data_IF_908669242901
#
_entry.id   IF_908669242901
#
_cell.length_a   1.000
_cell.length_b   1.000
_cell.length_c   1.000
_cell.angle_alpha   90.00
_cell.angle_beta   90.00
_cell.angle_gamma   90.00
#
_symmetry.space_group_name_H-M   'P 1'
#
loop_
_entity.id
_entity.type
_entity.pdbx_description
1 polymer ?
#
# COMPACT_ATOMS: atom_id res chain seq x y z
N UNK A 1 -6.06 -14.71 -18.46
CA UNK A 1 -4.40 -13.81 -17.68
C UNK A 1 -4.76 -12.23 -17.67
N UNK A 2 -5.24 -12.21 -16.82
CA UNK A 2 -5.14 -10.30 -16.60
C UNK A 2 -4.16 -9.87 -15.30
N UNK A 3 -3.95 -8.78 -15.56
CA UNK A 3 -3.45 -8.13 -14.15
C UNK A 3 -4.61 -7.46 -13.68
N UNK A 4 -4.30 -7.20 -12.50
CA UNK A 4 -5.14 -6.11 -11.33
C UNK A 4 -4.50 -5.21 -11.26
N UNK A 5 -4.85 -3.97 -10.95
CA UNK A 5 -4.79 -2.53 -10.46
C UNK A 5 -4.93 -2.83 -9.10
N UNK A 6 -4.26 -2.78 -8.17
CA UNK A 6 -5.02 -2.26 -6.50
C UNK A 6 -4.92 -1.34 -6.17
N UNK A 7 -6.16 -0.16 -5.85
CA UNK A 7 -5.40 0.94 -4.70
C UNK A 7 -5.62 0.68 -3.45
N UNK A 8 -4.36 0.58 -2.65
CA UNK A 8 -4.60 0.64 -1.22
C UNK A 8 -3.81 1.83 -0.84
N UNK A 9 -5.12 2.16 0.35
CA UNK A 9 -4.59 3.39 1.26
C UNK A 9 -3.91 2.38 2.59
N UNK A 10 -2.96 3.18 2.92
CA UNK A 10 -1.77 2.82 3.91
C UNK A 10 -2.12 3.84 5.54
N UNK A 11 -2.20 3.55 6.21
CA UNK A 11 -2.33 4.28 7.33
C UNK A 11 -0.72 4.28 8.34
N UNK A 12 -0.35 5.05 8.65
CA UNK A 12 0.95 4.81 9.74
C UNK A 12 0.12 4.88 10.78
N UNK A 13 1.49 4.07 11.90
CA UNK A 13 0.58 3.62 13.49
C UNK A 13 0.69 5.17 14.11
N UNK A 14 1.34 6.51 13.30
CA UNK A 14 1.37 7.23 14.23
C UNK A 14 1.86 9.07 13.46
N UNK A 15 2.09 10.05 13.37
CA UNK A 15 2.42 11.14 13.15
C UNK A 15 3.95 11.21 12.83
N UNK A 16 4.47 10.39 13.77
CA UNK A 16 6.11 10.53 13.80
C UNK A 16 6.95 9.59 13.11
N UNK A 17 5.68 8.79 12.50
CA UNK A 17 6.21 7.49 11.02
C UNK A 17 7.12 8.31 10.08
N UNK A 18 7.92 7.68 9.90
CA UNK A 18 9.13 8.41 8.72
C UNK A 18 8.53 8.00 7.77
N UNK A 19 7.68 8.55 7.04
CA UNK A 19 7.17 8.07 5.62
C UNK A 19 7.93 7.88 4.65
N UNK A 20 9.11 8.73 4.15
CA UNK A 20 10.08 8.64 3.22
C UNK A 20 10.66 6.97 3.81
N UNK A 21 11.08 6.22 4.96
CA UNK A 21 11.26 5.37 5.11
C UNK A 21 10.59 4.29 4.88
N UNK A 22 9.14 4.51 4.98
CA UNK A 22 8.19 3.39 4.76
C UNK A 22 7.69 3.56 3.39
N UNK A 23 7.86 4.44 2.43
CA UNK A 23 8.05 4.40 1.12
C UNK A 23 9.03 3.54 0.82
N UNK A 24 10.38 3.70 1.11
CA UNK A 24 11.27 2.64 0.77
C UNK A 24 11.21 1.25 0.87
N UNK A 25 10.58 0.95 2.29
CA UNK A 25 10.13 -0.36 2.56
C UNK A 25 9.06 -0.39 1.36
N UNK A 26 8.20 -0.50 1.11
CA UNK A 26 7.14 -0.43 -0.15
C UNK A 26 8.31 -1.06 -1.19
N UNK A 27 8.52 -0.04 -1.37
CA UNK A 27 9.09 -0.22 -3.16
C UNK A 27 10.30 -1.38 -3.04
N UNK A 28 10.85 -1.74 -1.56
CA UNK A 28 11.37 -2.95 -1.94
C UNK A 28 10.65 -3.90 -1.45
N UNK A 29 9.78 -3.93 -0.63
CA UNK A 29 8.51 -5.45 0.04
C UNK A 29 7.88 -5.81 -1.33
N UNK A 30 7.30 -4.62 -1.40
CA UNK A 30 5.89 -5.05 -2.50
C UNK A 30 5.99 -4.69 -3.68
N UNK A 31 6.27 -5.87 -4.81
CA UNK A 31 6.49 -6.28 -6.47
C UNK A 31 5.48 -5.67 -7.00
N UNK A 32 5.76 -5.02 -7.87
CA UNK A 32 4.37 -4.43 -8.69
C UNK A 32 4.18 -3.19 -8.43
N UNK A 33 4.52 -2.28 -7.85
CA UNK A 33 4.16 -0.98 -6.91
C UNK A 33 4.54 -0.33 -7.77
N UNK A 34 4.06 0.55 -8.14
CA UNK A 34 3.92 1.64 -9.73
C UNK A 34 4.11 3.27 -8.95
N UNK A 35 2.77 3.09 -8.10
CA UNK A 35 3.15 4.50 -7.59
C UNK A 35 2.91 4.65 -6.28
N UNK A 36 3.09 5.84 -5.55
CA UNK A 36 2.89 6.05 -3.95
C UNK A 36 3.06 7.62 -3.68
N UNK A 37 1.56 8.51 -3.43
CA UNK A 37 1.27 9.12 -3.09
C UNK A 37 1.21 9.48 -2.04
N UNK A 38 1.43 10.66 -0.88
CA UNK A 38 0.77 10.91 0.03
C UNK A 38 -0.08 12.12 0.08
N UNK A 39 -1.15 11.58 1.06
CA UNK A 39 -2.52 12.04 1.26
C UNK A 39 -2.84 12.51 2.67
N UNK A 40 -2.94 14.12 2.87
CA UNK A 40 -2.73 14.53 3.97
C UNK A 40 -4.92 14.05 5.01
N UNK A 41 -4.70 13.45 5.87
CA UNK A 41 -6.00 12.98 6.23
C UNK A 41 -6.32 13.97 7.72
N UNK A 42 -5.97 14.89 7.91
CA UNK A 42 -5.96 15.64 9.08
C UNK A 42 -5.38 15.49 10.26
N UNK A 43 -5.04 16.57 11.37
CA UNK A 43 -4.69 16.00 12.28
C UNK A 43 -3.15 16.24 12.35
N UNK A 44 -2.53 16.38 11.86
CA UNK A 44 -1.09 16.19 10.60
C UNK A 44 -0.23 14.48 10.36
N UNK A 45 -1.46 13.86 10.27
CA UNK A 45 -1.47 12.72 10.00
C UNK A 45 -1.70 13.05 8.60
N UNK A 46 -0.78 11.44 7.77
CA UNK A 46 -1.19 11.39 6.33
C UNK A 46 -1.13 10.23 6.06
N UNK A 47 -1.59 9.62 5.53
CA UNK A 47 -1.69 8.51 4.54
C UNK A 47 -1.01 8.37 3.46
N UNK A 48 -1.13 7.56 2.62
CA UNK A 48 -0.14 6.79 1.62
C UNK A 48 -1.06 6.23 1.11
N UNK A 49 -1.42 6.58 -0.61
CA UNK A 49 -2.14 5.87 -1.33
C UNK A 49 -1.14 5.22 -2.02
N UNK A 50 -1.30 3.54 -2.54
CA UNK A 50 -0.27 3.18 -3.51
C UNK A 50 -1.09 2.29 -4.89
N UNK A 51 -0.63 2.56 -5.74
CA UNK A 51 -1.14 1.32 -6.77
C UNK A 51 -0.07 0.17 -6.85
N UNK A 52 -0.70 -1.22 -7.11
CA UNK A 52 -0.07 -1.95 -6.99
C UNK A 52 -0.62 -2.95 -7.94
N UNK A 53 0.16 -3.39 -9.22
CA UNK A 53 -0.15 -4.68 -10.18
C UNK A 53 0.57 -5.65 -9.99
N UNK A 54 -0.75 -6.73 -9.52
CA UNK A 54 -0.51 -7.85 -9.48
C UNK A 54 -1.10 -8.65 -10.45
N UNK A 55 -0.95 -10.33 -10.53
CA UNK A 55 -1.36 -11.29 -11.40
C UNK A 55 -2.84 -11.43 -10.99
N UNK A 56 -3.35 -11.89 -12.06
CA UNK A 56 -5.05 -12.16 -11.86
C UNK A 56 -5.02 -13.62 -11.26
N UNK A 57 -4.29 -14.21 -11.06
CA UNK A 57 -3.53 -15.55 -10.09
C UNK A 57 -4.34 -15.14 -8.51
N UNK A 58 -5.32 -16.17 -8.16
CA UNK A 58 -5.92 -15.87 -6.99
C UNK A 58 -4.22 -15.91 -5.79
N UNK A 59 -5.33 -14.76 -4.70
CA UNK A 59 -4.58 -14.95 -3.40
C UNK A 59 -3.56 -13.55 -3.85
N UNK A 60 -3.45 -12.96 -5.17
CA UNK A 60 -1.97 -12.16 -4.62
C UNK A 60 -2.52 -10.95 -4.38
N UNK A 61 -3.41 -10.44 -4.55
CA UNK A 61 -4.29 -8.98 -3.53
C UNK A 61 -3.99 -9.88 -2.10
N UNK A 62 -4.91 -10.54 -1.59
CA UNK A 62 -4.69 -10.97 0.29
C UNK A 62 -3.30 -10.55 0.59
N UNK A 63 -2.20 -11.53 -0.33
CA UNK A 63 -0.99 -11.75 0.17
C UNK A 63 0.14 -10.29 0.27
N UNK A 64 -0.43 -9.27 -1.11
CA UNK A 64 -0.36 -8.21 -0.90
C UNK A 64 -0.74 -7.26 0.46
N UNK A 65 -1.75 -7.09 0.57
CA UNK A 65 -2.48 -6.52 1.87
C UNK A 65 -1.78 -7.11 3.11
N UNK A 66 -1.23 -8.53 3.20
CA UNK A 66 -1.11 -8.96 4.77
C UNK A 66 0.42 -8.57 4.43
N UNK A 67 1.51 -8.44 3.17
CA UNK A 67 2.54 -8.20 3.26
C UNK A 67 2.98 -6.25 3.66
N UNK A 68 2.19 -6.02 3.19
CA UNK A 68 2.40 -4.27 4.16
C UNK A 68 1.67 -4.24 4.98
N UNK A 69 0.69 -5.09 6.10
CA UNK A 69 0.55 -4.81 7.44
C UNK A 69 1.13 -5.58 8.40
N UNK A 70 2.36 -6.33 7.65
CA UNK A 70 3.15 -6.42 8.63
C UNK A 70 4.38 -5.57 8.51
N UNK A 71 4.74 -4.75 7.78
CA UNK A 71 5.81 -3.84 7.87
C UNK A 71 5.73 -2.58 9.20
N UNK A 72 6.68 -2.40 10.19
CA UNK A 72 6.97 -1.71 11.06
C UNK A 72 6.11 -0.30 10.87
N UNK A 73 5.11 0.18 11.52
CA UNK A 73 4.84 1.65 11.23
C UNK A 73 4.00 1.74 10.54
N UNK A 74 3.02 0.75 10.10
CA UNK A 74 1.71 0.41 9.30
C UNK A 74 0.63 0.05 10.37
N UNK A 75 0.39 0.94 10.61
CA UNK A 75 -0.87 0.28 11.50
C UNK A 75 -2.44 -0.54 10.89
N UNK A 76 -2.70 0.17 9.56
CA UNK A 76 -3.64 -0.72 8.61
C UNK A 76 -3.33 -0.14 7.37
N UNK A 77 -3.21 -1.36 6.41
CA UNK A 77 -3.43 -1.14 5.23
C UNK A 77 -4.82 -1.88 4.29
N UNK A 78 -5.92 -0.67 3.57
CA UNK A 78 -6.60 -1.53 2.87
C UNK A 78 -6.71 -1.66 1.78
N UNK A 79 -7.39 -1.96 0.49
CA UNK A 79 -7.41 -2.43 -0.60
C UNK A 79 -9.02 -1.43 -0.84
N UNK A 80 -8.62 -0.19 -1.65
CA UNK A 80 -10.08 0.99 -1.57
C UNK A 80 -10.31 0.74 -2.96
N UNK A 81 -9.74 0.15 -4.01
CA UNK A 81 -10.47 0.41 -5.54
C UNK A 81 -9.57 -0.80 -6.15
N UNK A 82 -10.03 -1.65 -6.57
CA UNK A 82 -9.12 -3.25 -7.68
C UNK A 82 -9.70 -2.72 -8.99
N UNK A 83 -9.00 -2.93 -10.30
CA UNK A 83 -9.65 -2.55 -11.35
C UNK A 83 -9.00 -3.65 -12.35
N UNK A 84 -9.26 -4.60 -13.02
CA UNK A 84 -9.34 -5.32 -13.92
C UNK A 84 -8.56 -4.75 -15.17
N UNK A 85 -7.25 -5.30 -15.57
CA UNK A 85 -7.29 -4.75 -17.02
C UNK A 85 -6.64 -5.49 -17.89
#
# INVERSE_FOLDING_TARGET
MGNVVLILRIMPESPDVDLEDLKARLRAEVKGLQDIREEPIGFGLKSLKIAVVVSDAGGESDATEAKIMALDGVERAEIIELTLT
#
